data_IF_593011057550
#
_entry.id   IF_593011057550
#
_cell.length_a   1.000
_cell.length_b   1.000
_cell.length_c   1.000
_cell.angle_alpha   90.00
_cell.angle_beta   90.00
_cell.angle_gamma   90.00
#
_symmetry.space_group_name_H-M   'P 1'
#
loop_
_entity.id
_entity.type
_entity.pdbx_description
1 polymer ?
#
# COMPACT_ATOMS: atom_id res chain seq x y z
N UNK A 1 3.82 7.96 15.31
CA UNK A 1 4.95 7.72 14.29
C UNK A 1 5.50 9.66 14.49
N UNK A 2 7.00 9.32 14.97
CA UNK A 2 7.04 10.87 14.66
C UNK A 2 8.02 11.29 13.44
N UNK A 3 7.73 12.30 12.70
CA UNK A 3 8.17 12.56 11.32
C UNK A 3 9.88 11.75 10.72
N UNK A 4 10.83 11.37 11.63
CA UNK A 4 11.74 10.97 11.28
C UNK A 4 11.36 10.11 11.14
N UNK A 5 10.19 8.77 12.00
CA UNK A 5 9.90 7.33 11.86
C UNK A 5 9.25 7.46 10.53
N UNK A 6 8.36 8.25 10.01
CA UNK A 6 7.63 8.41 8.85
C UNK A 6 8.67 8.61 7.80
N UNK A 7 9.88 9.31 7.96
CA UNK A 7 10.86 9.22 6.74
C UNK A 7 11.37 7.79 6.61
N UNK A 8 11.66 7.42 7.54
CA UNK A 8 12.35 5.89 7.69
C UNK A 8 11.72 4.94 7.22
N UNK A 9 10.51 5.08 7.56
CA UNK A 9 9.37 3.68 6.65
C UNK A 9 9.26 3.84 5.68
N UNK A 10 9.38 5.49 4.82
CA UNK A 10 8.62 5.66 3.55
C UNK A 10 10.20 5.84 2.96
N UNK A 11 10.95 6.16 2.88
CA UNK A 11 12.21 5.72 2.42
C UNK A 11 12.34 4.01 2.31
N UNK A 12 12.60 3.39 3.44
CA UNK A 12 12.33 2.06 3.24
C UNK A 12 11.40 1.50 2.57
N UNK A 13 10.37 1.79 2.31
CA UNK A 13 9.65 0.96 1.49
C UNK A 13 10.09 1.56 -0.16
N UNK A 14 10.16 2.49 -0.34
CA UNK A 14 10.76 3.04 -1.49
C UNK A 14 11.67 2.09 -2.05
N UNK A 15 12.81 2.30 -1.31
CA UNK A 15 14.03 1.30 -1.82
C UNK A 15 13.91 -0.06 -2.15
N UNK A 16 12.99 -0.64 -1.28
CA UNK A 16 11.94 -2.02 -1.55
C UNK A 16 11.65 -2.59 -2.63
N UNK A 17 10.71 -1.27 -2.87
CA UNK A 17 10.01 -1.53 -4.45
C UNK A 17 10.57 -0.98 -5.26
N UNK A 18 11.83 -0.50 -5.78
CA UNK A 18 12.70 -0.50 -6.22
C UNK A 18 13.66 -1.20 -6.46
N UNK A 19 13.63 -2.37 -5.70
CA UNK A 19 14.86 -3.55 -5.29
C UNK A 19 13.66 -4.39 -6.14
N UNK A 20 13.13 -4.57 -5.71
CA UNK A 20 11.66 -5.83 -6.08
C UNK A 20 11.25 -5.37 -7.65
N UNK A 21 11.76 -4.73 -8.15
CA UNK A 21 11.19 -3.91 -9.66
C UNK A 21 9.80 -3.90 -9.93
N UNK A 22 9.34 -3.58 -11.06
CA UNK A 22 8.05 -3.13 -11.79
C UNK A 22 7.42 -4.67 -11.69
N UNK A 23 8.07 -5.83 -11.86
CA UNK A 23 7.37 -6.76 -12.58
C UNK A 23 7.16 -7.89 -11.24
N UNK A 24 7.08 -7.58 -9.48
CA UNK A 24 6.93 -7.68 -8.49
C UNK A 24 6.68 -7.00 -7.34
N UNK A 25 6.53 -5.53 -7.66
CA UNK A 25 5.92 -4.62 -6.82
C UNK A 25 4.77 -4.95 -6.81
N UNK A 26 3.64 -5.23 -7.16
CA UNK A 26 2.43 -5.34 -6.82
C UNK A 26 2.11 -6.58 -5.98
N UNK A 27 3.07 -7.87 -6.20
CA UNK A 27 3.17 -8.86 -5.70
C UNK A 27 3.73 -8.38 -4.15
N UNK A 28 4.80 -7.99 -3.96
CA UNK A 28 4.85 -7.21 -3.13
C UNK A 28 4.08 -6.41 -1.93
N UNK A 29 3.57 -5.69 -2.50
CA UNK A 29 2.60 -4.56 -1.75
C UNK A 29 0.94 -5.35 -1.76
N UNK A 30 1.05 -6.42 -1.95
CA UNK A 30 0.11 -7.45 -1.51
C UNK A 30 0.18 -7.94 -0.61
N UNK A 31 1.64 -8.39 -0.44
CA UNK A 31 1.87 -9.32 1.06
C UNK A 31 2.22 -8.16 2.23
N UNK A 32 3.06 -7.37 1.78
CA UNK A 32 2.43 -5.98 2.49
C UNK A 32 1.43 -5.62 3.60
N UNK A 33 0.47 -5.17 2.67
CA UNK A 33 -0.79 -5.01 2.73
C UNK A 33 -1.83 -6.16 3.67
N UNK A 34 -1.12 -7.59 3.42
CA UNK A 34 -1.81 -8.64 4.41
C UNK A 34 -0.96 -8.87 5.34
N UNK A 35 -0.35 -8.40 5.84
CA UNK A 35 1.09 -8.44 6.95
C UNK A 35 0.47 -7.31 7.90
N UNK A 36 0.23 -5.88 6.92
CA UNK A 36 -0.50 -4.96 7.93
C UNK A 36 -1.76 -5.26 8.33
N UNK A 37 -2.84 -6.03 8.04
CA UNK A 37 -4.11 -6.36 7.75
C UNK A 37 -4.03 -7.22 9.31
N UNK A 38 -2.99 -7.60 9.37
CA UNK A 38 -2.87 -9.22 10.50
C UNK A 38 -2.65 -8.47 11.92
N UNK A 39 -1.27 -7.46 11.53
CA UNK A 39 -1.16 -6.74 12.91
C UNK A 39 -2.11 -5.42 13.09
N UNK A 40 -3.25 -4.99 12.18
CA UNK A 40 -3.84 -4.06 12.36
C UNK A 40 -5.26 -4.47 13.32
N UNK A 41 -5.68 -6.21 13.06
CA UNK A 41 -6.59 -6.76 13.61
C UNK A 41 -8.27 -6.43 14.04
N UNK A 42 -7.92 -5.78 13.12
CA UNK A 42 -9.58 -4.93 13.02
C UNK A 42 -10.50 -5.02 11.79
N UNK A 43 -10.93 -6.19 11.32
CA UNK A 43 -11.63 -6.63 10.22
C UNK A 43 -12.83 -5.28 9.17
N UNK A 44 -13.29 -4.64 10.36
CA UNK A 44 -14.39 -3.35 9.45
C UNK A 44 -13.17 -2.20 9.05
N UNK A 45 -12.30 -1.70 9.71
CA UNK A 45 -11.38 -0.78 9.80
C UNK A 45 -10.39 -1.17 9.12
N UNK A 46 -10.11 -2.55 7.89
CA UNK A 46 -9.49 -3.45 6.74
C UNK A 46 -10.16 -2.94 5.87
N UNK A 47 -11.44 -3.08 5.96
CA UNK A 47 -13.19 -3.19 5.04
C UNK A 47 -12.48 -1.73 4.59
N UNK A 48 -12.73 -0.37 5.74
CA UNK A 48 -12.74 1.01 5.44
C UNK A 48 -11.68 1.34 4.66
N UNK A 49 -10.40 1.29 5.09
CA UNK A 49 -8.71 1.20 4.19
C UNK A 49 -8.86 0.81 2.84
N UNK A 50 -9.52 -0.27 2.18
CA UNK A 50 -9.63 -1.00 1.21
C UNK A 50 -10.64 -0.08 -0.27
N UNK A 51 -12.28 0.58 0.84
CA UNK A 51 -12.51 1.29 0.06
C UNK A 51 -11.84 2.17 -0.07
N UNK A 52 -11.41 3.37 1.25
CA UNK A 52 -10.40 4.66 0.61
C UNK A 52 -9.60 4.70 -0.56
N UNK A 53 -8.93 3.46 -0.30
CA UNK A 53 -7.99 3.25 -1.13
C UNK A 53 -8.23 3.10 -2.89
N UNK A 54 -9.62 2.85 -3.13
CA UNK A 54 -10.29 2.44 -4.30
C UNK A 54 -9.62 3.54 -5.22
N UNK A 55 -9.17 3.47 -6.63
CA UNK A 55 -8.06 4.90 -7.32
C UNK A 55 -10.13 5.07 -8.03
N UNK A 56 -9.90 6.37 -8.32
CA UNK A 56 -11.14 7.19 -8.86
C UNK A 56 -11.07 6.21 -10.87
N UNK A 57 -12.22 6.13 -10.65
CA UNK A 57 -12.28 5.38 -12.24
C UNK A 57 -11.90 6.50 -13.44
N UNK A 58 -10.69 5.95 -13.72
CA UNK A 58 -10.03 6.04 -15.21
C UNK A 58 -11.72 6.56 -16.22
N UNK A 59 -11.31 8.01 -15.79
CA UNK A 59 -12.57 8.77 -16.96
C UNK A 59 -11.89 8.54 -17.89
N UNK A 60 -11.05 7.61 -18.94
CA UNK A 60 -10.42 8.24 -20.00
C UNK A 60 -10.83 6.81 -21.10
N UNK A 61 -12.14 6.69 -21.40
CA UNK A 61 -12.28 5.93 -22.78
C UNK A 61 -13.53 5.79 -23.10
N UNK A 62 -14.44 7.33 -23.50
CA UNK A 62 -15.10 7.50 -24.37
C UNK A 62 -15.19 7.95 -25.32
N UNK A 63 -14.78 7.70 -26.41
CA UNK A 63 -14.37 7.53 -27.90
C UNK A 63 -15.35 8.59 -28.79
#
# INVERSE_FOLDING_TARGET
MTDSDLDLVYTTLCKTLTTEGEAHASLYLARLTLLCMTELDDPQRALALIEAARLPASSALTS
#
